data_IF_366207397161
#
_entry.id   IF_366207397161
#
_cell.length_a   1.000
_cell.length_b   1.000
_cell.length_c   1.000
_cell.angle_alpha   90.00
_cell.angle_beta   90.00
_cell.angle_gamma   90.00
#
_symmetry.space_group_name_H-M   'P 1'
#
loop_
_entity.id
_entity.type
_entity.pdbx_description
1 polymer ?
#
# COMPACT_ATOMS: atom_id res chain seq x y z
N UNK A 1 -6.59 -10.82 0.93
CA UNK A 1 -6.07 -10.76 -0.35
C UNK A 1 -7.88 -10.92 -0.80
N UNK A 2 -8.71 -9.76 -2.06
CA UNK A 2 -9.56 -9.81 -2.43
C UNK A 2 -9.28 -11.23 -3.81
N UNK A 3 -10.52 -11.88 -3.08
CA UNK A 3 -10.63 -12.91 -4.33
C UNK A 3 -12.13 -13.13 -4.86
N UNK A 4 -12.23 -12.31 -6.13
CA UNK A 4 -13.53 -12.80 -6.74
C UNK A 4 -14.57 -11.98 -7.58
N UNK A 5 -15.30 -11.85 -8.68
CA UNK A 5 -16.25 -10.83 -8.56
C UNK A 5 -17.07 -10.84 -8.30
N UNK A 6 -17.56 -11.51 -7.10
CA UNK A 6 -19.22 -11.51 -6.80
C UNK A 6 -19.22 -11.74 -5.60
N UNK A 7 -18.46 -10.31 -4.56
CA UNK A 7 -18.99 -9.71 -3.70
C UNK A 7 -19.61 -8.29 -3.31
N UNK A 8 -20.76 -7.86 -3.04
CA UNK A 8 -21.19 -6.58 -2.24
C UNK A 8 -20.42 -5.02 -3.00
N UNK A 9 -20.61 -4.52 -3.01
CA UNK A 9 -20.07 -2.85 -3.13
C UNK A 9 -19.36 -2.72 -1.86
N UNK A 10 -17.96 -2.67 -1.95
CA UNK A 10 -17.35 -2.15 -0.58
C UNK A 10 -17.40 -0.99 -0.22
N UNK A 11 -16.79 -0.89 0.98
CA UNK A 11 -17.00 0.97 1.73
C UNK A 11 -15.48 0.89 1.73
N UNK A 12 -15.28 2.01 2.07
CA UNK A 12 -13.85 3.30 2.27
C UNK A 12 -14.07 3.52 3.35
N UNK A 13 -13.58 3.15 4.81
CA UNK A 13 -13.10 4.40 5.81
C UNK A 13 -11.81 5.39 5.98
N UNK A 14 -12.18 6.32 5.46
CA UNK A 14 -11.90 7.49 5.19
C UNK A 14 -11.25 8.22 6.69
N UNK A 15 -9.97 8.99 7.43
CA UNK A 15 -9.77 9.62 8.59
C UNK A 15 -10.35 9.22 9.20
N UNK A 16 -10.02 7.52 9.45
CA UNK A 16 -9.77 6.62 10.81
C UNK A 16 -8.32 6.75 10.93
N UNK A 17 -7.95 6.20 12.30
CA UNK A 17 -6.69 6.53 12.91
C UNK A 17 -6.60 5.01 14.32
N UNK A 18 -8.26 4.53 14.32
CA UNK A 18 -8.24 3.36 15.04
C UNK A 18 -9.66 2.46 14.95
N UNK A 19 -8.93 1.54 14.75
CA UNK A 19 -9.66 -0.06 14.12
C UNK A 19 -10.87 0.09 14.77
N UNK A 20 -11.04 0.15 16.18
CA UNK A 20 -12.67 -0.25 17.03
C UNK A 20 -12.84 0.72 17.42
N UNK A 21 -12.98 2.00 17.48
CA UNK A 21 -13.53 3.14 18.02
C UNK A 21 -13.84 4.19 16.91
N UNK A 22 -14.83 4.51 16.71
CA UNK A 22 -15.54 5.07 15.63
C UNK A 22 -15.37 6.87 15.80
N UNK A 23 -14.80 7.43 15.94
CA UNK A 23 -14.13 8.82 15.79
C UNK A 23 -14.62 9.70 15.11
N UNK A 24 -15.38 10.06 14.39
CA UNK A 24 -15.21 10.74 12.91
C UNK A 24 -14.88 10.71 11.50
N UNK A 25 -14.71 8.94 11.17
CA UNK A 25 -14.44 8.65 10.26
C UNK A 25 -15.81 9.07 9.30
N UNK A 26 -15.31 8.44 8.15
CA UNK A 26 -16.46 9.14 6.58
C UNK A 26 -16.12 7.72 6.16
N UNK A 27 -17.62 6.68 5.94
CA UNK A 27 -18.24 5.74 5.22
C UNK A 27 -18.46 5.95 3.80
N UNK A 28 -17.85 5.06 2.73
CA UNK A 28 -18.01 5.76 1.55
C UNK A 28 -18.05 4.26 0.99
N UNK A 29 -19.42 4.04 0.29
CA UNK A 29 -20.03 2.88 -0.41
C UNK A 29 -18.63 3.05 -2.01
N UNK A 30 -18.66 2.27 -2.61
CA UNK A 30 -17.84 2.30 -3.69
C UNK A 30 -18.68 1.62 -4.50
N UNK A 31 -18.76 2.20 -5.71
CA UNK A 31 -19.58 2.35 -6.87
C UNK A 31 -18.94 1.36 -8.17
N UNK A 32 -17.57 1.43 -8.44
CA UNK A 32 -16.71 0.96 -9.39
C UNK A 32 -15.69 0.47 -8.82
N UNK A 33 -15.02 -0.53 -9.02
CA UNK A 33 -13.65 -0.47 -9.07
C UNK A 33 -12.92 -0.82 -10.44
N UNK A 34 -11.53 0.15 -10.86
CA UNK A 34 -10.92 0.09 -11.85
C UNK A 34 -9.37 -0.25 -11.88
N UNK A 35 -9.08 -1.88 -12.15
CA UNK A 35 -8.35 -2.71 -12.42
C UNK A 35 -7.26 -1.91 -13.55
N UNK A 36 -6.03 -1.79 -13.00
CA UNK A 36 -4.81 -1.48 -14.04
C UNK A 36 -5.22 -2.27 -15.43
N UNK A 37 -5.02 -1.87 -16.60
CA UNK A 37 -5.28 -2.78 -18.02
C UNK A 37 -4.49 -3.84 -18.21
N UNK A 38 -3.11 -3.38 -17.79
CA UNK A 38 -2.00 -4.46 -17.42
C UNK A 38 -2.16 -5.32 -16.62
N UNK A 39 -2.52 -5.03 -15.40
CA UNK A 39 -2.48 -6.18 -14.29
C UNK A 39 -2.83 -7.73 -14.78
N UNK A 40 -1.88 -8.52 -14.54
CA UNK A 40 -2.43 -10.17 -14.77
C UNK A 40 -2.21 -10.65 -13.64
N UNK A 41 -2.65 -11.66 -13.02
CA UNK A 41 -2.98 -12.29 -11.46
C UNK A 41 -2.04 -13.52 -12.33
N UNK A 42 -1.22 -13.46 -11.40
CA UNK A 42 -0.04 -14.70 -11.63
C UNK A 42 -0.76 -15.81 -10.69
N UNK A 43 -1.37 -16.92 -11.46
CA UNK A 43 -0.88 -18.06 -10.53
C UNK A 43 -0.40 -19.27 -10.91
N UNK A 44 0.30 -19.25 -9.49
CA UNK A 44 1.27 -20.25 -9.73
C UNK A 44 2.52 -19.82 -8.21
N UNK A 45 3.12 -20.60 -7.72
CA UNK A 45 4.33 -20.58 -6.93
C UNK A 45 5.47 -19.62 -7.11
N UNK A 46 5.58 -18.87 -6.25
CA UNK A 46 6.41 -17.76 -6.08
C UNK A 46 8.00 -18.18 -7.00
N UNK A 47 8.04 -18.30 -8.14
CA UNK A 47 8.92 -18.30 -8.97
C UNK A 47 9.03 -17.00 -9.66
N UNK A 48 10.36 -17.17 -10.42
CA UNK A 48 10.74 -15.89 -11.10
C UNK A 48 9.65 -15.29 -12.41
N UNK A 49 8.67 -16.31 -12.71
CA UNK A 49 7.49 -15.44 -13.70
C UNK A 49 6.19 -14.85 -12.72
N UNK A 50 5.90 -15.14 -11.20
CA UNK A 50 5.03 -14.29 -10.75
C UNK A 50 5.58 -12.99 -10.26
N UNK A 51 5.32 -11.94 -11.08
CA UNK A 51 5.21 -10.71 -11.29
C UNK A 51 3.73 -10.05 -10.68
N UNK A 52 3.78 -9.38 -9.04
CA UNK A 52 3.14 -8.18 -9.09
C UNK A 52 2.59 -7.20 -9.93
N UNK A 53 2.93 -7.00 -11.49
CA UNK A 53 3.38 -5.93 -12.39
C UNK A 53 2.05 -5.57 -12.41
N UNK A 54 1.80 -3.87 -12.18
CA UNK A 54 1.01 -3.24 -12.09
C UNK A 54 -0.14 -3.36 -11.77
N UNK A 55 0.06 -4.01 -10.00
CA UNK A 55 -0.66 -3.80 -8.91
C UNK A 55 -1.36 -3.18 -8.52
N UNK A 56 -2.24 -2.13 -8.93
CA UNK A 56 -2.80 -1.00 -8.94
C UNK A 56 -4.40 -1.12 -9.18
N UNK A 57 -5.23 -0.65 -8.57
CA UNK A 57 -6.52 -0.68 -9.17
C UNK A 57 -7.01 0.75 -8.18
N UNK A 58 -8.17 1.32 -8.81
CA UNK A 58 -8.57 3.15 -8.16
C UNK A 58 -10.23 2.39 -8.04
N UNK A 59 -10.60 2.98 -6.61
CA UNK A 59 -12.14 2.62 -6.48
C UNK A 59 -12.90 4.13 -6.44
N UNK A 60 -13.61 4.38 -6.74
CA UNK A 60 -14.89 5.12 -7.64
C UNK A 60 -15.73 5.28 -6.29
N UNK A 61 -16.09 6.36 -5.56
CA UNK A 61 -16.62 6.47 -4.38
C UNK A 61 -17.98 6.67 -4.48
N UNK A 62 -19.35 6.27 -4.16
CA UNK A 62 -20.45 6.90 -4.93
C UNK A 62 -20.54 7.90 -4.53
N UNK A 63 -20.10 9.27 -3.18
CA UNK A 63 -20.44 10.10 -2.66
C UNK A 63 -18.75 10.82 -2.40
N UNK A 64 -18.27 12.34 -2.54
CA UNK A 64 -16.81 12.43 -2.02
C UNK A 64 -16.89 12.62 -0.52
N UNK A 65 -15.56 12.33 -0.63
CA UNK A 65 -15.36 12.57 0.94
C UNK A 65 -15.21 14.25 1.28
N UNK A 66 -15.89 14.17 2.42
CA UNK A 66 -15.20 15.80 2.76
C UNK A 66 -14.22 16.03 3.84
N UNK A 67 -12.99 16.87 2.71
CA UNK A 67 -12.03 16.95 3.31
C UNK A 67 -12.00 17.78 4.72
N UNK A 68 -10.85 17.44 5.54
CA UNK A 68 -10.93 18.50 6.87
C UNK A 68 -9.49 18.11 7.56
N UNK A 69 -9.30 18.04 8.71
CA UNK A 69 -8.54 17.77 9.98
C UNK A 69 -8.15 16.61 9.61
N UNK A 70 -8.73 15.63 9.26
CA UNK A 70 -8.41 14.15 9.34
C UNK A 70 -8.73 13.47 7.96
N UNK A 71 -9.11 14.33 7.12
CA UNK A 71 -8.82 13.89 5.37
C UNK A 71 -8.38 14.75 4.79
N UNK A 72 -7.01 14.67 4.09
CA UNK A 72 -6.17 15.27 2.84
C UNK A 72 -5.80 14.37 1.78
N UNK A 73 -5.99 14.92 0.49
CA UNK A 73 -5.67 14.15 -0.35
C UNK A 73 -3.98 14.42 -0.45
N UNK A 74 -3.05 12.80 -0.76
CA UNK A 74 -1.69 12.88 -0.83
C UNK A 74 -1.65 13.46 -2.78
N UNK A 75 -0.47 14.23 -2.84
CA UNK A 75 -0.04 14.74 -4.15
C UNK A 75 0.41 13.59 -4.89
N UNK A 76 0.03 13.21 -6.08
CA UNK A 76 0.47 12.74 -7.21
C UNK A 76 2.10 12.69 -7.34
N UNK A 77 2.81 12.00 -7.81
CA UNK A 77 4.52 11.98 -7.96
C UNK A 77 4.68 13.17 -9.57
N UNK A 78 5.09 13.72 -9.27
CA UNK A 78 5.93 14.46 -10.81
C UNK A 78 7.09 13.54 -10.76
N UNK A 79 7.97 13.00 -10.19
CA UNK A 79 9.36 12.37 -9.83
C UNK A 79 9.06 10.89 -9.54
N UNK A 80 10.15 10.03 -10.16
CA UNK A 80 10.01 8.95 -9.29
C UNK A 80 10.79 9.34 -8.00
N UNK A 81 10.42 8.45 -7.31
CA UNK A 81 11.75 8.51 -5.77
C UNK A 81 12.90 8.16 -6.31
N UNK A 82 14.21 8.27 -5.63
CA UNK A 82 15.70 7.86 -5.68
C UNK A 82 15.98 7.29 -4.81
N UNK A 83 17.07 6.36 -5.13
CA UNK A 83 17.49 5.30 -3.18
C UNK A 83 18.31 6.49 -2.78
N UNK A 84 17.79 6.32 -1.61
CA UNK A 84 18.51 6.76 -0.12
C UNK A 84 17.41 7.79 0.17
N UNK A 85 16.46 7.82 -0.46
CA UNK A 85 15.50 9.17 -0.23
C UNK A 85 14.82 8.26 1.25
N UNK A 86 13.94 9.27 1.93
CA UNK A 86 13.39 8.77 3.30
C UNK A 86 12.10 8.59 3.08
N UNK A 87 11.25 7.46 3.25
CA UNK A 87 9.96 7.81 2.95
C UNK A 87 9.08 7.29 4.62
N UNK A 88 7.48 7.34 3.76
CA UNK A 88 7.18 6.64 5.26
C UNK A 88 5.78 5.92 5.06
N UNK A 89 5.67 4.89 5.23
CA UNK A 89 4.20 4.07 5.52
C UNK A 89 3.72 3.81 6.23
N UNK A 90 2.12 3.66 5.91
CA UNK A 90 1.19 4.32 7.16
C UNK A 90 0.07 2.95 7.45
N UNK A 91 0.10 1.67 8.27
CA UNK A 91 -0.69 0.92 7.90
C UNK A 91 -0.92 0.39 9.82
N UNK A 92 -2.07 -0.49 9.36
CA UNK A 92 -2.42 -1.28 10.89
C UNK A 92 -1.58 -3.05 11.04
N UNK A 93 -1.18 -2.89 9.71
CA UNK A 93 -0.53 -4.29 10.18
C UNK A 93 0.31 -4.17 11.21
N UNK A 94 0.79 -5.64 11.24
CA UNK A 94 1.97 -5.78 12.31
C UNK A 94 3.62 -6.80 11.88
N UNK A 95 4.20 -5.74 12.70
CA UNK A 95 5.62 -6.15 12.87
C UNK A 95 6.03 -7.07 13.08
N UNK A 96 5.47 -8.34 13.52
CA UNK A 96 5.49 -9.63 14.06
C UNK A 96 5.26 -10.93 13.64
N UNK A 97 6.24 -11.60 13.12
CA UNK A 97 6.34 -13.05 12.26
C UNK A 97 5.63 -14.00 13.43
N UNK A 98 5.15 -14.28 14.34
CA UNK A 98 4.08 -15.25 14.81
C UNK A 98 2.70 -14.73 15.90
N UNK A 99 2.69 -13.73 15.67
CA UNK A 99 1.01 -13.74 16.32
C UNK A 99 0.40 -12.61 15.40
N UNK A 100 -0.93 -12.51 14.90
CA UNK A 100 -1.36 -11.66 14.30
C UNK A 100 -2.39 -10.41 15.41
N UNK A 101 -1.18 -9.18 15.91
CA UNK A 101 -2.14 -8.45 16.35
C UNK A 101 -2.19 -7.16 16.21
N UNK A 102 -3.33 -6.79 15.24
CA UNK A 102 -3.76 -5.94 15.14
C UNK A 102 -3.27 -4.43 15.42
N UNK A 103 -2.60 -3.60 15.76
CA UNK A 103 -2.36 -2.33 16.25
C UNK A 103 -3.80 -1.43 16.43
N UNK A 104 -3.76 -1.47 17.84
CA UNK A 104 -5.03 -0.29 17.90
C UNK A 104 -5.40 0.97 17.35
N UNK A 105 -3.79 1.46 17.18
CA UNK A 105 -4.21 2.95 16.23
C UNK A 105 -3.11 2.51 15.27
N UNK A 106 -3.25 3.85 14.56
CA UNK A 106 -2.47 3.23 13.05
C UNK A 106 -0.96 4.07 12.95
N UNK A 107 -0.04 2.95 12.67
CA UNK A 107 1.30 3.12 12.88
C UNK A 107 1.90 3.66 11.83
N UNK A 108 2.96 4.88 11.75
CA UNK A 108 3.96 4.48 10.67
C UNK A 108 5.15 4.40 10.96
N UNK A 109 6.06 3.79 9.80
CA UNK A 109 7.31 3.56 9.77
C UNK A 109 8.15 4.47 8.97
N UNK A 110 9.33 5.11 9.30
CA UNK A 110 10.54 5.54 8.36
C UNK A 110 11.04 4.74 7.86
N UNK A 111 10.96 4.90 5.90
CA UNK A 111 11.96 3.57 5.56
C UNK A 111 12.86 4.38 4.42
N UNK A 112 13.82 3.49 3.65
CA UNK A 112 14.40 4.13 3.05
C UNK A 112 14.03 3.68 1.67
N UNK A 113 14.18 4.00 0.51
CA UNK A 113 14.15 3.70 -0.82
C UNK A 113 15.02 2.93 -1.35
N UNK A 114 15.31 1.70 -1.49
CA UNK A 114 16.90 0.68 -2.11
C UNK A 114 17.22 1.11 -3.55
N UNK A 115 18.36 0.73 -3.94
CA UNK A 115 18.52 0.78 -5.26
C UNK A 115 18.36 -0.58 -5.85
N UNK A 116 17.99 -0.78 -7.04
CA UNK A 116 17.71 -1.82 -7.93
C UNK A 116 18.40 -3.14 -7.46
N UNK A 117 20.09 -3.02 -7.34
CA UNK A 117 20.29 -3.91 -6.91
C UNK A 117 20.86 -4.54 -5.40
N UNK A 118 20.05 -3.82 -4.55
CA UNK A 118 20.28 -3.65 -3.15
C UNK A 118 18.67 -4.32 -3.18
N UNK A 119 17.52 -4.56 -3.62
CA UNK A 119 16.20 -5.00 -4.40
C UNK A 119 16.74 -6.11 -4.75
N UNK A 120 17.55 -6.79 -5.57
CA UNK A 120 18.05 -7.81 -6.41
C UNK A 120 18.41 -9.03 -5.52
N UNK A 121 19.34 -8.55 -4.49
CA UNK A 121 19.82 -9.38 -3.35
C UNK A 121 18.55 -10.22 -2.23
N UNK A 122 17.58 -9.42 -1.85
CA UNK A 122 16.15 -9.49 -1.44
C UNK A 122 14.84 -10.16 -2.51
N UNK A 123 14.99 -9.94 -3.48
CA UNK A 123 14.08 -10.44 -4.78
C UNK A 123 14.51 -10.74 -6.25
N UNK A 124 15.48 -11.63 -6.20
CA UNK A 124 15.91 -11.91 -7.18
C UNK A 124 15.18 -12.22 -8.57
N UNK A 125 15.27 -11.38 -9.51
CA UNK A 125 14.15 -11.57 -11.14
C UNK A 125 12.91 -11.71 -10.98
N UNK A 126 12.54 -10.64 -9.56
CA UNK A 126 11.32 -10.47 -9.08
C UNK A 126 11.00 -8.76 -9.64
N UNK A 127 11.29 -7.70 -8.72
CA UNK A 127 11.33 -6.43 -9.12
C UNK A 127 11.59 -6.14 -10.77
N UNK A 128 11.00 -5.32 -10.94
CA UNK A 128 10.47 -4.87 -12.55
C UNK A 128 10.71 -2.96 -12.11
N UNK A 129 11.12 -2.60 -13.77
CA UNK A 129 11.04 -0.63 -13.66
C UNK A 129 10.23 -0.08 -13.01
N UNK A 130 8.89 -0.56 -13.29
CA UNK A 130 7.36 -0.34 -12.91
C UNK A 130 7.48 -0.44 -11.18
N UNK A 131 8.53 -1.23 -10.22
CA UNK A 131 8.25 -1.59 -8.67
C UNK A 131 9.15 -0.61 -8.08
N UNK A 132 8.75 -0.66 -7.05
CA UNK A 132 9.70 0.16 -6.35
C UNK A 132 10.21 -0.81 -5.04
N UNK A 133 11.43 -0.89 -4.06
CA UNK A 133 11.83 -1.55 -3.09
C UNK A 133 12.24 -0.62 -1.82
N UNK A 134 11.83 -0.57 -1.05
CA UNK A 134 12.30 0.08 0.29
C UNK A 134 12.03 -0.58 1.51
N UNK A 135 13.38 -0.39 2.32
CA UNK A 135 12.98 -1.00 3.59
C UNK A 135 13.88 -0.04 4.84
N UNK A 136 13.90 -0.89 5.81
CA UNK A 136 14.69 -0.48 7.51
C UNK A 136 16.09 -0.56 6.80
N UNK A 137 16.84 0.46 7.64
CA UNK A 137 18.57 0.14 7.22
C UNK A 137 18.85 -1.27 8.32
N UNK A 138 18.70 -2.60 7.94
CA UNK A 138 19.38 -3.61 9.13
C UNK A 138 18.06 -4.66 8.04
N UNK A 139 17.49 -4.55 7.10
CA UNK A 139 16.16 -6.00 6.62
C UNK A 139 15.38 -6.00 7.38
N UNK A 140 14.34 -5.41 8.32
CA UNK A 140 13.63 -5.15 8.56
C UNK A 140 12.29 -5.37 7.92
N UNK A 141 11.48 -5.73 7.65
CA UNK A 141 10.70 -5.19 6.68
C UNK A 141 8.93 -4.48 7.08
N UNK A 142 8.99 -3.35 6.65
CA UNK A 142 7.84 -2.94 7.36
C UNK A 142 6.41 -2.89 7.07
N UNK A 143 5.72 -3.60 7.90
CA UNK A 143 4.36 -4.04 8.20
C UNK A 143 4.06 -4.88 7.05
N UNK A 144 4.23 -5.76 7.98
CA UNK A 144 3.04 -6.90 7.29
C UNK A 144 1.69 -7.01 7.41
N UNK A 145 0.39 -7.12 6.38
CA UNK A 145 -0.73 -6.73 6.07
C UNK A 145 -1.27 -5.62 6.16
N UNK A 146 -0.71 -4.52 5.71
CA UNK A 146 -1.03 -3.65 4.84
C UNK A 146 -1.12 -3.31 3.49
N UNK A 147 -1.13 -4.33 2.68
CA UNK A 147 -1.14 -4.71 0.93
C UNK A 147 -2.46 -3.27 0.73
N UNK A 148 -1.99 -2.46 -0.57
CA UNK A 148 -2.97 -1.46 -0.95
C UNK A 148 -2.49 -0.11 -0.35
N UNK A 149 -1.59 -0.07 1.08
CA UNK A 149 -1.57 1.21 1.66
C UNK A 149 -0.36 2.05 0.69
N UNK A 150 -0.31 3.31 1.49
CA UNK A 150 0.36 4.39 0.69
C UNK A 150 2.29 4.10 1.23
N UNK A 151 2.86 4.45 0.20
CA UNK A 151 4.62 5.05 0.46
C UNK A 151 4.25 6.13 0.33
N UNK A 152 4.66 6.97 0.88
CA UNK A 152 4.77 8.68 1.37
C UNK A 152 6.23 8.52 1.06
N UNK A 153 6.80 9.74 0.51
CA UNK A 153 7.90 10.72 0.48
C UNK A 153 7.45 11.76 -0.16
N UNK A 154 8.18 12.90 0.77
CA UNK A 154 7.94 14.51 0.62
C UNK A 154 6.78 14.70 0.71
N UNK A 155 5.44 13.93 1.73
CA UNK A 155 3.99 14.17 1.25
C UNK A 155 3.57 13.85 -0.14
N UNK A 156 4.48 13.17 -0.18
CA UNK A 156 3.81 12.55 -2.21
C UNK A 156 3.96 11.32 -2.22
N UNK A 157 2.53 10.73 -3.20
CA UNK A 157 2.46 9.15 -2.94
C UNK A 157 3.28 8.89 -3.88
N UNK A 158 4.31 8.06 -3.80
CA UNK A 158 5.23 7.08 -4.75
C UNK A 158 5.15 5.87 -4.87
N UNK A 159 4.21 5.22 -3.83
CA UNK A 159 4.13 3.94 -4.02
C UNK A 159 2.63 3.26 -3.29
N UNK A 160 2.63 2.18 -3.79
CA UNK A 160 1.38 1.31 -3.06
C UNK A 160 2.26 -0.37 -2.37
N UNK A 161 1.93 -0.52 -1.34
CA UNK A 161 2.26 -1.67 -0.88
C UNK A 161 1.22 -2.97 -1.83
N UNK A 162 2.32 -4.06 -2.14
CA UNK A 162 1.80 -4.85 -2.46
C UNK A 162 2.06 -6.21 -1.75
#
# INVERSE_FOLDING_TARGET
CWKGPTLGPLWARVGDDHLLLLQGEQLRRTTRSVVHPKYHQGSGPILPRRTDEHDLMLLKLARPVVPGPRVRALQLPYRCAQPGDQCQVAGWGTTAARRVKYNKGLTCSSITILSPKECEVFYPGVVTNNMICAGLDRGQDPCQSDSGGPLVCDETLQGILS
#
